data_IF_668810765460
#
_entry.id   IF_668810765460
#
_cell.length_a   1.000
_cell.length_b   1.000
_cell.length_c   1.000
_cell.angle_alpha   90.00
_cell.angle_beta   90.00
_cell.angle_gamma   90.00
#
_symmetry.space_group_name_H-M   'P 1'
#
loop_
_entity.id
_entity.type
_entity.pdbx_description
1 polymer ?
#
# COMPACT_ATOMS: atom_id res chain seq x y z
N UNK A 1 40.00 -11.44 10.17
CA UNK A 1 39.14 -9.93 10.44
C UNK A 1 37.54 -10.29 9.43
N UNK A 2 37.84 -10.75 8.21
CA UNK A 2 35.89 -10.48 8.25
C UNK A 2 34.87 -11.13 9.21
N UNK A 3 35.30 -12.00 9.88
CA UNK A 3 33.83 -12.48 11.03
C UNK A 3 34.06 -11.65 12.12
N UNK A 4 35.19 -10.70 12.66
CA UNK A 4 34.77 -9.57 13.62
C UNK A 4 33.95 -8.18 12.50
N UNK A 5 34.18 -8.01 11.55
CA UNK A 5 33.62 -7.20 10.50
C UNK A 5 31.97 -7.38 10.11
N UNK A 6 31.77 -8.34 10.29
CA UNK A 6 30.48 -8.94 10.45
C UNK A 6 29.37 -8.88 11.38
N UNK A 7 30.41 -9.43 12.48
CA UNK A 7 29.59 -9.10 14.07
C UNK A 7 29.34 -7.92 14.12
N UNK A 8 30.05 -6.80 13.90
CA UNK A 8 30.16 -5.30 14.20
C UNK A 8 28.73 -4.86 13.09
N UNK A 9 29.24 -5.13 11.72
CA UNK A 9 28.09 -5.00 11.07
C UNK A 9 26.32 -5.29 11.38
N UNK A 10 26.56 -6.67 11.91
CA UNK A 10 25.00 -7.19 12.11
C UNK A 10 24.81 -6.80 13.77
N UNK A 11 25.64 -6.34 14.37
CA UNK A 11 25.39 -5.58 16.10
C UNK A 11 25.44 -4.20 15.63
N UNK A 12 25.69 -3.70 14.64
CA UNK A 12 24.86 -2.10 13.96
C UNK A 12 23.55 -2.33 13.28
N UNK A 13 23.72 -3.29 12.57
CA UNK A 13 22.33 -3.51 11.87
C UNK A 13 21.34 -3.80 13.00
N UNK A 14 21.11 -4.92 13.76
CA UNK A 14 20.37 -5.19 14.96
C UNK A 14 20.42 -3.50 15.58
N UNK A 15 21.31 -2.82 16.22
CA UNK A 15 20.84 -1.77 16.74
C UNK A 15 20.11 -0.68 16.06
N UNK A 16 20.15 -0.10 14.55
CA UNK A 16 19.41 0.70 14.03
C UNK A 16 18.21 0.05 13.74
N UNK A 17 17.75 -1.17 13.47
CA UNK A 17 16.73 -1.96 13.07
C UNK A 17 15.97 -2.05 14.87
N UNK A 18 16.17 -1.49 15.55
CA UNK A 18 15.46 -1.17 16.92
C UNK A 18 15.42 -0.15 17.82
N UNK A 19 15.81 0.76 16.69
CA UNK A 19 15.41 2.56 16.88
C UNK A 19 14.65 3.16 16.16
N UNK A 20 13.08 3.20 16.35
CA UNK A 20 12.28 4.07 15.45
C UNK A 20 12.75 5.49 15.61
N UNK A 21 12.68 5.93 14.26
CA UNK A 21 12.98 7.27 13.29
C UNK A 21 12.88 8.06 15.29
N UNK A 22 11.46 8.68 15.50
CA UNK A 22 11.52 9.15 16.77
C UNK A 22 12.54 9.17 17.67
N UNK A 23 12.71 8.06 18.26
CA UNK A 23 13.90 7.65 19.09
C UNK A 23 15.18 8.59 19.10
N UNK A 24 15.37 8.16 17.95
CA UNK A 24 16.66 8.54 17.79
C UNK A 24 16.96 10.12 17.08
N UNK A 25 16.13 10.77 16.76
CA UNK A 25 15.66 12.42 16.42
C UNK A 25 15.89 13.03 18.03
N UNK A 26 14.82 12.04 19.35
CA UNK A 26 14.97 12.51 20.65
C UNK A 26 16.04 12.93 21.04
N UNK A 27 17.05 11.64 21.25
CA UNK A 27 18.46 11.24 21.75
C UNK A 27 19.47 12.65 21.22
N UNK A 28 19.32 12.57 20.14
CA UNK A 28 20.64 13.06 19.12
C UNK A 28 20.33 14.83 19.24
N UNK A 29 18.98 15.35 19.28
CA UNK A 29 18.36 16.61 19.24
C UNK A 29 19.03 16.87 20.80
N UNK A 30 18.87 16.00 22.11
CA UNK A 30 18.41 16.27 22.95
C UNK A 30 20.53 16.57 23.06
N UNK A 31 21.09 15.44 22.92
CA UNK A 31 22.79 15.54 22.78
C UNK A 31 23.21 16.84 22.65
N UNK A 32 22.64 17.19 21.11
CA UNK A 32 22.91 19.00 20.94
C UNK A 32 22.77 19.91 21.73
N UNK A 33 21.46 19.92 22.07
CA UNK A 33 21.24 20.82 23.34
C UNK A 33 21.82 20.74 24.52
N UNK A 34 22.12 19.18 25.18
CA UNK A 34 23.43 19.17 26.25
C UNK A 34 24.55 19.80 25.78
N UNK A 35 24.86 19.47 24.61
CA UNK A 35 26.67 19.82 24.50
C UNK A 35 26.48 21.40 24.32
N UNK A 36 25.49 22.20 23.19
CA UNK A 36 25.54 23.55 23.66
C UNK A 36 25.54 24.05 24.51
N UNK A 37 24.28 23.74 25.44
CA UNK A 37 24.17 23.90 27.05
C UNK A 37 25.71 24.00 28.01
N UNK A 38 26.33 22.75 28.17
CA UNK A 38 27.60 22.42 28.80
C UNK A 38 28.43 23.57 27.97
N UNK A 39 28.49 23.93 26.61
CA UNK A 39 29.81 24.78 26.00
C UNK A 39 29.24 26.06 26.44
N UNK A 40 27.85 26.36 26.58
CA UNK A 40 27.16 27.67 27.19
C UNK A 40 28.21 27.82 28.74
N UNK A 41 27.60 27.01 29.60
CA UNK A 41 27.60 27.10 30.77
C UNK A 41 29.13 27.00 31.00
N UNK A 42 30.21 26.13 30.14
CA UNK A 42 31.45 26.79 30.32
C UNK A 42 31.78 28.28 30.02
N UNK A 43 31.41 28.49 29.18
CA UNK A 43 31.20 30.47 28.28
C UNK A 43 30.81 31.18 29.76
N UNK A 44 29.85 30.95 30.64
CA UNK A 44 29.82 31.37 32.17
C UNK A 44 30.53 31.19 32.80
N UNK A 45 31.25 30.14 33.15
CA UNK A 45 31.51 30.09 34.61
C UNK A 45 33.83 29.93 33.83
N UNK A 46 33.84 30.25 32.81
CA UNK A 46 35.12 30.57 32.33
C UNK A 46 36.28 29.40 32.72
N UNK A 47 36.12 28.04 32.74
CA UNK A 47 36.79 27.14 33.08
C UNK A 47 37.00 26.08 32.24
N UNK A 48 36.64 26.05 30.80
CA UNK A 48 36.15 25.09 29.57
C UNK A 48 36.99 26.08 28.73
N UNK A 49 38.41 26.79 28.51
CA UNK A 49 38.24 27.26 27.20
C UNK A 49 38.80 26.27 26.22
N UNK A 50 38.84 25.26 26.12
CA UNK A 50 39.31 24.76 24.78
C UNK A 50 37.86 23.94 24.44
N UNK A 51 36.99 23.51 25.58
CA UNK A 51 35.57 23.37 24.74
C UNK A 51 35.05 23.82 24.39
N UNK A 52 35.12 25.46 24.62
CA UNK A 52 34.09 26.44 24.12
C UNK A 52 34.88 26.72 22.75
N UNK A 53 36.41 26.93 22.30
CA UNK A 53 36.68 27.15 20.76
C UNK A 53 36.19 26.17 20.04
N UNK A 54 36.22 24.56 20.74
CA UNK A 54 35.58 23.19 19.88
C UNK A 54 34.25 23.17 20.12
N UNK A 55 33.81 23.38 20.71
CA UNK A 55 32.08 23.41 20.61
C UNK A 55 31.05 23.64 19.16
N UNK A 56 31.45 24.85 18.61
CA UNK A 56 30.90 24.89 17.05
C UNK A 56 31.23 24.33 16.26
N UNK A 57 32.65 23.80 16.23
CA UNK A 57 33.18 23.05 15.48
C UNK A 57 32.34 21.46 15.14
N UNK A 58 32.36 20.78 16.74
CA UNK A 58 31.25 19.97 17.13
C UNK A 58 29.99 19.31 16.95
N UNK A 59 29.45 20.75 17.27
CA UNK A 59 27.97 20.73 17.05
C UNK A 59 27.88 20.62 15.74
N UNK A 60 28.43 21.22 14.48
CA UNK A 60 28.20 20.95 13.50
C UNK A 60 28.76 20.05 12.38
N UNK A 61 29.54 19.33 12.88
CA UNK A 61 30.03 18.23 12.93
C UNK A 61 29.27 16.77 12.98
N UNK A 62 28.35 17.22 14.85
CA UNK A 62 27.48 16.07 15.19
C UNK A 62 26.15 16.66 14.35
N UNK A 63 25.74 18.07 13.97
CA UNK A 63 24.22 18.05 13.05
C UNK A 63 24.51 17.26 11.53
N UNK A 64 25.83 17.27 10.92
CA UNK A 64 26.21 16.86 9.66
C UNK A 64 26.17 15.07 9.95
N UNK A 65 26.63 14.44 11.27
CA UNK A 65 26.58 13.13 11.81
C UNK A 65 25.34 12.64 11.58
N UNK A 66 24.24 13.38 11.99
CA UNK A 66 22.86 13.32 11.77
C UNK A 66 22.57 13.25 10.49
N UNK A 67 22.52 13.89 9.53
CA UNK A 67 21.61 14.21 8.47
C UNK A 67 22.14 12.45 7.59
N UNK A 68 23.38 12.01 7.71
CA UNK A 68 24.02 10.71 7.32
C UNK A 68 23.58 9.78 8.08
N UNK A 69 23.33 9.46 9.28
CA UNK A 69 22.19 8.79 10.15
C UNK A 69 20.83 8.71 9.84
N UNK A 70 19.80 10.24 9.19
CA UNK A 70 18.61 9.98 9.18
C UNK A 70 18.80 9.79 7.56
N UNK A 71 19.29 9.48 6.56
CA UNK A 71 19.83 8.91 5.09
C UNK A 71 19.64 7.62 5.72
N UNK A 72 20.68 7.04 6.19
CA UNK A 72 20.62 6.05 6.88
C UNK A 72 19.13 5.03 6.78
N UNK A 73 18.53 5.66 7.53
CA UNK A 73 17.89 4.69 8.57
C UNK A 73 16.39 5.33 7.37
N UNK A 74 16.50 5.89 6.54
CA UNK A 74 15.38 6.00 5.48
C UNK A 74 15.16 5.15 4.31
N UNK A 75 16.72 5.13 4.06
CA UNK A 75 17.04 3.60 3.13
C UNK A 75 17.03 2.34 3.60
N UNK A 76 17.47 1.91 5.20
CA UNK A 76 16.65 0.98 5.49
C UNK A 76 15.43 -0.09 5.53
N UNK A 77 14.21 0.86 5.76
CA UNK A 77 13.07 0.45 5.04
C UNK A 77 12.63 0.42 3.55
N UNK A 78 13.96 1.34 2.63
CA UNK A 78 13.71 1.18 1.18
C UNK A 78 13.83 -0.44 0.24
N UNK A 79 12.17 -0.39 -0.55
CA UNK A 79 12.23 -1.62 -1.31
C UNK A 79 12.25 -0.94 -2.39
N UNK A 80 13.71 -1.12 -3.20
CA UNK A 80 13.02 -1.08 -4.41
C UNK A 80 12.07 -1.64 -5.43
N UNK A 81 11.55 -2.50 -5.29
CA UNK A 81 10.38 -3.10 -5.99
C UNK A 81 9.04 -2.75 -5.67
N UNK A 82 9.01 -1.67 -4.88
CA UNK A 82 7.98 -1.01 -4.40
C UNK A 82 7.87 0.24 -4.19
N UNK A 83 8.39 1.46 -5.14
CA UNK A 83 9.16 2.51 -4.72
C UNK A 83 7.78 3.16 -3.63
N UNK A 84 6.43 3.13 -4.37
CA UNK A 84 5.03 3.79 -3.79
C UNK A 84 5.33 3.62 -2.44
N UNK A 85 5.31 2.58 -2.18
CA UNK A 85 5.31 1.95 -0.75
C UNK A 85 6.83 2.46 0.50
N UNK A 86 7.56 2.67 -0.25
CA UNK A 86 8.85 2.97 0.27
C UNK A 86 9.26 4.52 0.29
N UNK A 87 8.43 5.47 -0.36
CA UNK A 87 8.55 6.82 -0.59
C UNK A 87 8.62 7.46 0.81
N UNK A 88 7.18 7.24 1.20
CA UNK A 88 6.75 7.97 2.69
C UNK A 88 7.78 7.74 4.06
N UNK A 89 8.49 6.55 4.08
CA UNK A 89 9.55 6.54 4.65
C UNK A 89 10.68 6.71 4.97
N UNK A 90 10.95 6.96 3.61
CA UNK A 90 12.49 7.34 2.59
C UNK A 90 12.21 9.25 3.28
N UNK A 91 11.06 9.80 3.06
CA UNK A 91 10.79 10.89 2.68
C UNK A 91 10.75 11.56 4.42
N UNK A 92 10.51 10.35 5.05
CA UNK A 92 10.53 10.79 6.91
C UNK A 92 11.80 10.79 7.59
N UNK A 93 12.46 9.59 7.04
CA UNK A 93 14.39 9.72 7.09
C UNK A 93 14.93 11.09 7.05
N UNK A 94 14.63 11.80 5.48
CA UNK A 94 15.17 12.74 4.97
C UNK A 94 14.69 13.80 5.42
N UNK A 95 13.28 13.84 6.19
CA UNK A 95 12.85 14.86 7.32
C UNK A 95 13.84 15.36 8.53
N UNK A 96 13.99 13.78 9.20
CA UNK A 96 14.92 13.93 10.26
C UNK A 96 16.28 14.12 9.78
N UNK A 97 16.84 14.03 8.65
CA UNK A 97 18.19 14.39 8.43
C UNK A 97 18.26 16.15 7.99
N UNK A 98 17.72 16.55 7.60
CA UNK A 98 17.19 17.74 7.62
C UNK A 98 17.14 18.70 8.89
N UNK A 99 16.44 18.09 9.60
CA UNK A 99 15.66 18.73 10.69
C UNK A 99 17.35 18.97 11.80
N UNK A 100 17.78 17.91 12.37
CA UNK A 100 19.08 17.63 12.87
C UNK A 100 20.27 18.40 12.36
N UNK A 101 20.63 18.64 11.16
CA UNK A 101 21.50 19.53 10.63
C UNK A 101 21.19 20.60 11.10
N UNK A 102 20.29 21.68 10.43
CA UNK A 102 19.46 22.81 10.77
C UNK A 102 19.82 23.14 12.36
N UNK A 103 19.52 22.44 13.10
CA UNK A 103 19.84 22.68 14.66
C UNK A 103 21.30 22.37 15.16
N UNK A 104 21.70 21.67 14.52
CA UNK A 104 22.91 21.82 14.53
C UNK A 104 24.19 23.29 14.24
N UNK A 105 23.56 23.25 12.70
CA UNK A 105 24.25 24.51 12.53
C UNK A 105 23.75 25.56 12.70
N UNK A 106 22.46 25.89 13.31
CA UNK A 106 21.87 27.09 14.08
C UNK A 106 22.57 27.23 14.94
N UNK A 107 22.44 26.26 16.52
CA UNK A 107 23.09 26.46 17.54
C UNK A 107 24.55 26.48 17.39
N UNK A 108 25.47 25.90 16.22
CA UNK A 108 26.42 26.53 16.26
C UNK A 108 27.50 27.97 15.57
N UNK A 109 26.41 28.75 14.35
CA UNK A 109 26.32 29.85 14.33
C UNK A 109 25.95 30.91 15.85
N UNK A 110 24.91 30.55 16.48
CA UNK A 110 25.03 31.30 17.61
C UNK A 110 25.93 31.25 18.76
N UNK A 111 26.57 29.90 18.73
CA UNK A 111 27.49 29.96 19.73
C UNK A 111 29.05 30.96 19.11
N UNK A 112 29.35 30.73 17.72
CA UNK A 112 30.45 31.76 17.22
C UNK A 112 29.59 33.48 17.28
N UNK A 113 28.61 33.71 16.92
CA UNK A 113 28.46 34.62 17.24
C UNK A 113 28.67 35.62 19.18
N UNK A 114 28.05 34.43 19.85
CA UNK A 114 27.73 35.00 21.15
C UNK A 114 29.62 34.91 21.58
N UNK A 115 30.43 33.89 20.93
CA UNK A 115 32.40 34.13 20.92
C UNK A 115 32.40 35.03 20.53
N UNK A 116 32.23 35.72 19.46
CA UNK A 116 32.35 36.93 18.67
C UNK A 116 32.21 38.64 19.79
N UNK A 117 30.78 38.34 20.15
CA UNK A 117 30.41 39.39 21.29
C UNK A 117 30.93 39.45 22.29
N UNK A 118 31.73 38.42 23.08
CA UNK A 118 32.59 38.88 24.27
C UNK A 118 34.07 39.26 23.82
N UNK A 119 34.16 40.68 24.80
CA UNK A 119 35.39 40.70 24.53
C UNK A 119 36.21 39.74 25.20
N UNK A 120 37.34 39.67 25.24
CA UNK A 120 38.54 38.62 25.69
C UNK A 120 39.19 39.44 27.07
N UNK A 121 38.82 39.09 28.17
CA UNK A 121 39.58 39.17 29.03
C UNK A 121 41.14 39.39 29.10
N UNK A 122 42.07 39.89 28.48
CA UNK A 122 43.10 40.32 28.31
C UNK A 122 43.95 39.29 29.50
N UNK A 123 44.65 37.80 28.36
CA UNK A 123 45.62 37.42 29.23
C UNK A 123 47.00 38.12 29.50
N UNK A 124 47.07 38.11 30.36
CA UNK A 124 48.48 38.14 31.09
C UNK A 124 48.86 37.22 30.37
N UNK A 125 50.18 37.81 29.81
CA UNK A 125 51.63 37.24 29.26
C UNK A 125 52.57 38.04 28.99
N UNK A 126 53.61 37.91 29.71
CA UNK A 126 55.21 38.51 30.43
C UNK A 126 55.70 39.40 28.77
N UNK A 127 55.98 40.41 29.16
CA UNK A 127 57.47 41.07 27.92
C UNK A 127 58.41 41.19 28.94
N UNK A 128 59.01 40.19 29.27
CA UNK A 128 60.46 40.31 29.85
C UNK A 128 61.58 40.48 28.38
N UNK A 129 61.29 41.57 27.79
CA UNK A 129 62.55 41.95 26.68
C UNK A 129 62.56 43.17 26.32
N UNK A 130 63.45 43.82 27.64
CA UNK A 130 63.90 44.86 26.60
C UNK A 130 63.48 46.58 26.63
N UNK A 131 64.04 47.28 27.30
CA UNK A 131 64.51 48.72 27.03
C UNK A 131 64.06 50.11 27.11
N UNK A 132 64.01 50.25 28.07
CA UNK A 132 64.24 52.13 27.93
C UNK A 132 62.79 53.14 29.30
N UNK A 133 63.48 52.73 30.17
CA UNK A 133 63.02 54.27 31.59
C UNK A 133 63.40 55.45 31.31
N UNK A 134 62.67 56.31 31.93
CA UNK A 134 63.19 57.60 31.98
C UNK A 134 62.07 58.40 32.27
N UNK A 135 61.55 58.56 33.38
CA UNK A 135 60.32 59.30 34.29
C UNK A 135 61.42 61.27 35.19
N UNK A 136 60.31 62.22 34.72
CA UNK A 136 60.29 62.79 36.03
C UNK A 136 61.73 63.81 35.88
N UNK A 137 61.05 65.04 35.97
CA UNK A 137 61.89 66.30 35.71
C UNK A 137 61.37 66.72 37.51
N UNK A 138 62.14 67.06 38.60
CA UNK A 138 62.26 67.16 39.75
C UNK A 138 63.63 68.11 40.08
N UNK A 139 63.17 69.39 40.34
CA UNK A 139 64.08 70.24 41.23
C UNK A 139 65.29 70.21 41.61
N UNK A 140 66.30 71.15 41.24
CA UNK A 140 67.71 71.11 42.22
C UNK A 140 68.62 72.50 41.95
N UNK A 141 68.80 73.33 42.08
CA UNK A 141 69.99 73.92 42.10
C UNK A 141 70.86 73.98 43.18
N UNK A 142 72.04 74.03 43.46
CA UNK A 142 73.04 75.25 42.68
C UNK A 142 74.94 74.47 42.51
N UNK A 143 75.48 75.98 42.21
CA UNK A 143 77.04 75.67 42.78
C UNK A 143 77.79 75.12 41.52
N UNK A 144 78.19 76.10 40.73
CA UNK A 144 79.69 75.99 40.10
C UNK A 144 81.03 75.23 40.87
N UNK A 145 82.20 75.21 40.40
CA UNK A 145 83.08 76.03 39.19
C UNK A 145 83.97 75.07 38.54
N UNK A 146 84.49 75.51 37.36
CA UNK A 146 85.61 75.70 36.48
C UNK A 146 85.97 74.50 35.74
N UNK A 147 86.46 75.02 34.65
CA UNK A 147 87.08 74.33 33.41
C UNK A 147 86.71 73.05 32.51
N UNK A 148 85.61 73.82 31.65
CA UNK A 148 85.96 73.28 30.18
C UNK A 148 84.96 73.73 29.35
N UNK A 149 85.16 74.96 28.69
CA UNK A 149 84.72 75.85 27.41
C UNK A 149 84.08 75.25 26.14
N UNK A 150 85.25 74.30 25.42
CA UNK A 150 85.52 73.91 24.26
C UNK A 150 84.96 73.15 23.92
N UNK A 151 85.23 71.96 24.20
CA UNK A 151 84.65 70.71 24.18
C UNK A 151 83.23 70.45 24.28
N UNK A 152 82.63 70.58 25.25
CA UNK A 152 81.25 70.92 24.64
C UNK A 152 80.63 71.58 23.87
N UNK A 153 81.13 72.47 23.36
CA UNK A 153 80.74 73.75 22.11
C UNK A 153 80.42 72.95 21.10
N UNK A 154 81.88 72.27 20.86
CA UNK A 154 82.29 71.48 19.54
C UNK A 154 80.80 69.78 19.63
N UNK A 155 80.83 69.65 20.59
CA UNK A 155 80.01 68.77 20.78
C UNK A 155 78.20 69.01 20.46
N UNK A 156 78.06 70.09 21.18
CA UNK A 156 76.65 70.84 20.97
C UNK A 156 76.39 70.91 19.38
N UNK A 157 77.21 71.62 18.70
CA UNK A 157 77.14 71.91 17.57
C UNK A 157 77.08 71.02 16.36
N UNK A 158 77.91 69.92 16.70
CA UNK A 158 77.72 68.46 16.01
C UNK A 158 76.88 67.49 16.38
N UNK A 159 76.10 68.23 17.59
CA UNK A 159 74.49 67.43 17.59
C UNK A 159 73.50 68.15 17.40
N UNK A 160 73.51 70.00 16.98
CA UNK A 160 72.74 70.46 16.21
C UNK A 160 72.66 70.32 14.79
N UNK A 161 73.86 70.11 14.64
CA UNK A 161 74.04 69.49 12.75
C UNK A 161 73.38 67.93 12.36
N UNK A 162 73.79 66.76 13.42
CA UNK A 162 72.96 65.94 13.38
C UNK A 162 71.38 66.16 13.17
N UNK A 163 70.81 66.83 14.33
CA UNK A 163 69.53 67.08 15.02
C UNK A 163 68.58 67.81 13.24
N UNK A 164 69.17 68.97 12.68
CA UNK A 164 68.86 69.30 11.69
C UNK A 164 68.61 68.39 10.31
N UNK A 165 69.30 67.56 10.37
CA UNK A 165 70.00 66.40 9.03
C UNK A 165 68.89 65.18 9.24
N UNK A 166 68.40 65.20 10.32
CA UNK A 166 66.95 64.58 11.10
C UNK A 166 65.76 64.98 10.86
N UNK A 167 65.77 66.10 10.77
CA UNK A 167 64.71 67.21 10.54
C UNK A 167 64.32 67.02 9.10
N UNK A 168 65.52 67.29 8.73
CA UNK A 168 65.29 67.23 6.83
C UNK A 168 65.07 65.86 6.34
N UNK A 169 65.52 64.87 7.26
CA UNK A 169 65.31 63.54 6.65
C UNK A 169 63.52 63.18 7.32
N UNK A 170 63.01 63.47 7.83
CA UNK A 170 61.77 63.41 8.33
C UNK A 170 60.49 64.11 7.73
N UNK A 171 61.30 65.09 7.09
CA UNK A 171 60.15 66.03 6.44
C UNK A 171 60.67 65.19 4.76
N UNK A 172 61.45 64.86 4.31
CA UNK A 172 61.34 64.08 3.49
C UNK A 172 60.93 62.51 3.36
N UNK A 173 60.59 61.95 4.41
CA UNK A 173 59.90 60.97 4.46
C UNK A 173 58.79 60.77 4.63
N UNK A 174 58.11 61.94 5.50
CA UNK A 174 56.27 62.48 5.29
C UNK A 174 56.19 62.63 3.87
N UNK A 175 56.99 63.67 3.15
CA UNK A 175 56.29 64.11 1.34
C UNK A 175 56.59 62.86 0.54
N UNK A 176 57.37 61.82 0.79
CA UNK A 176 57.27 60.93 0.73
C UNK A 176 56.34 59.72 0.58
N UNK A 177 56.03 59.70 1.76
CA UNK A 177 54.86 58.67 2.17
C UNK A 177 53.53 59.66 1.49
N UNK A 178 53.32 60.61 2.03
CA UNK A 178 52.26 61.57 1.32
C UNK A 178 51.82 61.57 -0.25
N UNK A 179 52.89 62.00 -1.16
CA UNK A 179 53.21 60.98 -2.46
C UNK A 179 52.86 59.84 -2.49
N UNK A 180 53.28 59.02 -2.12
CA UNK A 180 53.06 57.61 -2.64
C UNK A 180 51.54 56.95 -1.62
N UNK A 181 50.78 58.05 -0.75
CA UNK A 181 49.99 57.64 -0.26
C UNK A 181 49.10 57.94 -1.19
N UNK A 182 48.64 59.47 -1.86
CA UNK A 182 47.92 59.97 -3.13
C UNK A 182 48.50 59.03 -4.66
N UNK A 183 49.28 58.75 -4.67
CA UNK A 183 49.51 57.95 -5.75
C UNK A 183 48.40 56.16 -5.65
N UNK A 184 48.52 55.89 -4.65
CA UNK A 184 47.89 54.33 -4.53
C UNK A 184 46.39 54.68 -4.06
N UNK A 185 45.76 55.81 -3.45
CA UNK A 185 44.55 56.31 -3.59
C UNK A 185 44.08 56.80 -4.90
N UNK A 186 45.22 57.28 -5.98
CA UNK A 186 44.51 57.34 -7.41
C UNK A 186 44.21 56.00 -8.25
N UNK A 187 45.28 55.52 -7.80
CA UNK A 187 45.71 54.13 -8.25
C UNK A 187 44.13 53.21 -7.84
N UNK A 188 44.18 53.15 -6.50
CA UNK A 188 43.09 52.52 -6.27
C UNK A 188 40.95 53.05 -6.62
N UNK A 189 40.86 54.27 -6.86
CA UNK A 189 40.09 54.73 -7.53
C UNK A 189 40.07 54.37 -8.88
N UNK A 190 40.93 54.71 -9.71
CA UNK A 190 40.88 53.88 -10.97
C UNK A 190 40.65 52.58 -10.98
N UNK A 191 41.10 51.62 -9.86
CA UNK A 191 40.41 50.21 -9.98
C UNK A 191 39.06 49.76 -10.24
N UNK A 192 38.95 50.54 -8.81
CA UNK A 192 37.34 50.96 -8.54
C UNK A 192 36.55 51.53 -9.67
N UNK A 193 36.55 52.08 -10.19
CA UNK A 193 35.97 52.90 -11.69
C UNK A 193 36.45 51.81 -12.49
N UNK A 194 36.89 51.24 -12.64
CA UNK A 194 37.15 50.01 -13.97
C UNK A 194 36.68 48.91 -13.48
N UNK A 195 36.58 48.03 -12.49
CA UNK A 195 35.54 47.37 -11.43
C UNK A 195 34.52 47.52 -11.65
N UNK A 196 33.73 48.65 -11.49
CA UNK A 196 32.41 49.13 -11.33
C UNK A 196 31.91 49.17 -12.68
N UNK A 197 32.54 49.82 -13.61
CA UNK A 197 32.02 49.56 -15.18
C UNK A 197 32.23 48.23 -15.93
N UNK A 198 32.98 47.44 -15.50
CA UNK A 198 33.27 46.22 -15.95
C UNK A 198 32.14 45.14 -15.57
N UNK A 199 31.92 45.56 -13.65
CA UNK A 199 31.17 44.49 -12.98
C UNK A 199 29.87 44.74 -13.62
N UNK A 200 28.95 45.69 -13.59
CA UNK A 200 27.67 46.41 -14.10
C UNK A 200 27.45 45.98 -15.60
N UNK A 201 28.85 46.22 -16.49
CA UNK A 201 28.84 45.73 -17.88
C UNK A 201 28.46 44.62 -18.44
N UNK A 202 28.97 43.12 -17.61
CA UNK A 202 29.52 42.16 -17.78
C UNK A 202 27.94 41.44 -17.03
N UNK A 203 27.40 41.91 -15.99
CA UNK A 203 26.17 41.59 -15.21
C UNK A 203 25.14 42.04 -16.52
N UNK A 204 24.99 43.46 -16.77
CA UNK A 204 23.83 43.20 -17.89
C UNK A 204 23.63 42.16 -19.36
N UNK A 205 25.22 42.14 -19.28
CA UNK A 205 25.50 41.49 -20.76
C UNK A 205 25.15 40.12 -20.26
N UNK A 206 25.48 39.17 -19.60
CA UNK A 206 25.25 38.09 -19.10
C UNK A 206 23.48 37.97 -18.77
N UNK A 207 22.90 39.12 -18.05
CA UNK A 207 21.75 38.67 -17.50
C UNK A 207 20.87 39.01 -19.20
N UNK A 208 21.08 39.86 -19.93
CA UNK A 208 20.46 39.69 -21.44
C UNK A 208 20.72 38.35 -22.30
N UNK A 209 21.86 37.78 -22.25
CA UNK A 209 22.10 36.63 -22.74
C UNK A 209 21.40 35.73 -22.01
N UNK A 210 21.29 35.05 -20.84
CA UNK A 210 20.31 34.65 -19.86
C UNK A 210 18.67 34.67 -20.55
N UNK A 211 17.96 35.86 -20.15
CA UNK A 211 16.95 36.28 -20.86
C UNK A 211 16.78 35.85 -22.64
N UNK A 212 17.79 36.15 -23.22
CA UNK A 212 17.74 35.59 -25.11
C UNK A 212 18.01 33.47 -24.97
N UNK A 213 18.60 33.57 -24.27
CA UNK A 213 18.35 31.77 -24.00
C UNK A 213 17.18 31.27 -23.37
N UNK A 214 16.93 31.94 -22.54
CA UNK A 214 15.47 31.43 -22.11
C UNK A 214 14.38 31.49 -22.77
N UNK A 215 14.07 33.00 -23.43
CA UNK A 215 13.18 32.71 -24.61
C UNK A 215 13.34 32.37 -25.76
N UNK A 216 14.30 31.47 -26.16
CA UNK A 216 14.64 30.90 -26.97
C UNK A 216 14.20 29.49 -26.72
N UNK A 217 14.40 29.21 -25.55
CA UNK A 217 14.86 27.39 -24.80
C UNK A 217 12.75 27.38 -24.83
N UNK A 218 12.45 28.56 -24.01
CA UNK A 218 10.89 28.48 -24.24
C UNK A 218 10.00 28.62 -25.39
N UNK A 219 10.68 29.31 -26.53
CA UNK A 219 9.92 29.03 -27.86
C UNK A 219 9.62 27.52 -28.06
N UNK A 220 10.85 27.26 -28.41
CA UNK A 220 11.32 25.84 -28.31
C UNK A 220 11.25 24.78 -28.06
N UNK A 221 11.36 24.66 -26.84
CA UNK A 221 11.42 23.49 -25.56
C UNK A 221 9.50 23.07 -25.49
N UNK A 222 9.18 24.40 -25.17
CA UNK A 222 8.12 24.47 -24.30
C UNK A 222 6.93 24.43 -25.65
N UNK A 223 7.13 25.00 -27.19
CA UNK A 223 6.65 24.73 -28.64
C UNK A 223 6.32 23.30 -28.71
N UNK A 224 7.42 22.58 -28.74
CA UNK A 224 7.37 20.95 -29.07
C UNK A 224 6.79 20.14 -27.72
N UNK A 225 6.48 20.81 -26.76
CA UNK A 225 6.27 20.23 -25.41
C UNK A 225 4.71 20.08 -25.19
N UNK A 226 4.23 21.69 -25.67
CA UNK A 226 2.64 21.79 -26.07
C UNK A 226 2.18 21.00 -27.34
N UNK A 227 2.81 20.88 -28.76
CA UNK A 227 2.20 19.84 -29.75
C UNK A 227 1.98 18.26 -28.91
N UNK A 228 3.56 17.95 -28.22
CA UNK A 228 3.14 16.85 -27.81
C UNK A 228 2.13 16.14 -26.76
N UNK A 229 1.42 17.07 -25.99
CA UNK A 229 0.91 17.53 -25.17
C UNK A 229 -0.49 17.32 -26.03
N UNK A 230 -0.51 17.94 -27.13
CA UNK A 230 -1.64 17.92 -27.84
C UNK A 230 -2.10 16.96 -28.54
N UNK A 231 -1.07 16.80 -28.86
CA UNK A 231 -1.61 15.36 -29.50
C UNK A 231 -1.67 14.42 -28.67
N UNK A 232 -1.06 13.90 -27.62
CA UNK A 232 -1.38 12.95 -26.66
C UNK A 232 -3.12 13.16 -25.91
N UNK A 233 -3.83 14.43 -25.81
CA UNK A 233 -5.16 15.05 -25.37
C UNK A 233 -5.54 14.33 -26.54
N UNK A 234 -5.19 14.71 -27.76
CA UNK A 234 -6.44 14.00 -28.97
C UNK A 234 -6.65 12.70 -28.88
N UNK A 235 -5.45 12.01 -28.96
CA UNK A 235 -5.50 10.34 -28.32
C UNK A 235 -5.95 10.10 -27.36
N UNK A 236 -6.39 10.64 -26.10
CA UNK A 236 -7.18 11.10 -24.95
C UNK A 236 -8.45 11.24 -25.48
N UNK A 237 -9.52 11.67 -26.19
CA UNK A 237 -10.04 11.95 -26.48
C UNK A 237 -10.79 11.23 -27.59
N UNK A 238 -9.91 10.42 -28.07
CA UNK A 238 -9.87 9.40 -29.49
C UNK A 238 -10.42 8.12 -28.64
N UNK A 239 -9.41 7.89 -27.82
CA UNK A 239 -9.80 6.76 -26.54
C UNK A 239 -11.25 6.74 -26.27
N UNK A 240 -11.33 8.40 -25.80
CA UNK A 240 -12.75 8.53 -24.95
C UNK A 240 -13.62 8.10 -25.99
N UNK A 241 -13.84 8.34 -26.61
CA UNK A 241 -14.77 8.05 -27.79
C UNK A 241 -14.90 6.51 -27.90
N UNK A 242 -13.78 6.08 -28.70
CA UNK A 242 -13.42 4.47 -28.90
C UNK A 242 -14.20 3.57 -27.39
N UNK A 243 -13.94 4.33 -26.22
CA UNK A 243 -14.22 3.44 -25.08
C UNK A 243 -15.81 4.05 -24.73
N UNK A 244 -16.36 4.82 -25.32
CA UNK A 244 -18.20 4.82 -25.07
C UNK A 244 -18.65 3.99 -26.03
N UNK A 245 -18.32 3.75 -26.88
CA UNK A 245 -18.99 2.75 -28.35
C UNK A 245 -18.74 1.30 -27.31
N UNK A 246 -17.36 1.06 -26.61
CA UNK A 246 -17.06 -0.06 -26.21
C UNK A 246 -18.01 -0.61 -25.06
N UNK A 247 -18.51 0.73 -24.36
CA UNK A 247 -19.69 0.31 -23.33
C UNK A 247 -20.91 0.35 -23.95
N UNK A 248 -21.51 0.84 -24.88
CA UNK A 248 -22.35 0.86 -25.82
C UNK A 248 -22.61 -0.86 -25.86
N UNK A 249 -21.97 -1.29 -26.87
CA UNK A 249 -21.70 -2.58 -27.32
C UNK A 249 -22.08 -4.06 -25.90
N UNK A 250 -21.29 -3.43 -25.18
CA UNK A 250 -21.11 -4.31 -23.96
C UNK A 250 -22.62 -4.11 -22.85
N UNK A 251 -22.87 -3.07 -22.86
CA UNK A 251 -24.29 -2.59 -22.51
C UNK A 251 -25.71 -3.55 -23.34
N UNK A 252 -25.32 -3.97 -24.92
CA UNK A 252 -26.24 -4.69 -25.75
C UNK A 252 -25.76 -6.28 -25.52
N UNK A 253 -24.63 -6.80 -25.15
CA UNK A 253 -24.23 -8.09 -24.74
C UNK A 253 -24.85 -8.50 -23.62
N UNK A 254 -24.66 -7.82 -22.34
CA UNK A 254 -25.48 -8.00 -21.15
C UNK A 254 -26.86 -7.89 -21.49
N UNK A 255 -27.83 -7.22 -22.04
CA UNK A 255 -29.49 -7.09 -21.95
C UNK A 255 -29.32 -8.16 -22.89
N UNK A 256 -28.61 -8.49 -24.02
CA UNK A 256 -29.23 -10.38 -24.23
C UNK A 256 -28.71 -11.35 -23.45
N UNK A 257 -27.82 -11.26 -22.78
CA UNK A 257 -27.72 -12.12 -21.91
C UNK A 257 -28.72 -11.84 -20.80
N UNK A 258 -29.12 -11.26 -20.57
CA UNK A 258 -30.26 -11.14 -19.20
C UNK A 258 -31.84 -11.62 -19.99
N UNK A 259 -31.63 -11.47 -20.94
CA UNK A 259 -32.85 -11.79 -21.73
C UNK A 259 -32.45 -13.35 -22.17
N UNK A 260 -31.64 -14.03 -22.36
CA UNK A 260 -31.41 -15.27 -22.27
C UNK A 260 -31.23 -15.75 -21.27
N UNK A 261 -30.83 -15.46 -20.16
CA UNK A 261 -31.32 -16.10 -18.43
C UNK A 261 -32.93 -16.20 -18.03
N UNK A 262 -33.65 -14.86 -18.69
CA UNK A 262 -34.75 -14.92 -18.51
C UNK A 262 -35.56 -16.37 -19.05
N UNK A 263 -35.37 -16.53 -20.21
CA UNK A 263 -35.95 -17.60 -21.41
C UNK A 263 -35.45 -18.67 -20.52
N UNK A 264 -34.89 -18.92 -20.18
CA UNK A 264 -33.52 -20.23 -19.31
C UNK A 264 -34.20 -20.34 -17.93
N UNK A 265 -34.83 -20.08 -17.57
CA UNK A 265 -35.64 -19.92 -16.35
C UNK A 265 -37.01 -20.22 -16.47
N UNK A 266 -37.35 -19.71 -17.65
CA UNK A 266 -39.01 -19.61 -18.33
C UNK A 266 -38.82 -21.65 -18.40
N UNK A 267 -37.81 -21.96 -18.93
CA UNK A 267 -37.70 -23.49 -19.84
C UNK A 267 -37.17 -24.47 -18.66
N UNK A 268 -36.53 -23.68 -17.29
CA UNK A 268 -36.51 -24.77 -16.32
C UNK A 268 -37.68 -24.60 -15.59
N UNK A 269 -38.60 -23.81 -15.56
CA UNK A 269 -40.10 -24.04 -14.56
C UNK A 269 -41.07 -24.92 -15.68
N UNK A 270 -40.77 -24.82 -17.13
CA UNK A 270 -41.60 -25.78 -17.89
C UNK A 270 -41.16 -27.14 -17.42
N UNK A 271 -39.27 -27.60 -17.45
CA UNK A 271 -38.81 -28.61 -17.54
C UNK A 271 -39.47 -29.10 -16.07
N UNK A 272 -39.72 -28.45 -14.86
CA UNK A 272 -40.03 -29.18 -13.47
C UNK A 272 -41.54 -29.23 -13.52
N UNK A 273 -42.09 -28.63 -14.26
CA UNK A 273 -43.64 -29.09 -14.85
C UNK A 273 -44.03 -30.25 -15.31
N UNK A 274 -43.61 -30.35 -16.33
CA UNK A 274 -43.10 -31.47 -17.44
C UNK A 274 -42.98 -32.71 -16.16
N UNK A 275 -41.70 -32.82 -15.39
CA UNK A 275 -40.81 -34.20 -14.78
C UNK A 275 -42.34 -34.33 -13.82
N UNK A 276 -42.94 -33.28 -13.37
CA UNK A 276 -44.06 -33.41 -12.33
C UNK A 276 -45.31 -33.99 -12.75
N UNK A 277 -45.78 -33.66 -14.02
CA UNK A 277 -46.77 -34.38 -15.48
C UNK A 277 -46.20 -36.22 -15.17
N UNK A 278 -44.77 -36.06 -15.45
CA UNK A 278 -44.45 -37.48 -15.62
C UNK A 278 -44.27 -38.50 -14.75
N UNK A 279 -44.23 -38.19 -13.25
CA UNK A 279 -44.06 -38.26 -12.12
C UNK A 279 -45.74 -39.16 -11.89
N UNK A 280 -46.98 -37.79 -11.74
CA UNK A 280 -47.94 -38.28 -11.72
C UNK A 280 -48.81 -38.73 -12.71
N UNK A 281 -48.14 -39.49 -13.90
CA UNK A 281 -48.73 -40.16 -15.11
C UNK A 281 -48.11 -42.15 -14.39
N UNK A 282 -46.64 -41.63 -13.85
CA UNK A 282 -46.32 -43.15 -13.63
C UNK A 282 -47.20 -43.74 -12.28
N UNK A 283 -47.51 -42.81 -11.18
CA UNK A 283 -48.34 -42.73 -9.96
C UNK A 283 -50.26 -43.29 -10.50
N UNK A 284 -50.58 -42.60 -11.89
CA UNK A 284 -51.99 -43.28 -12.12
C UNK A 284 -51.40 -44.20 -13.20
N UNK A 285 -50.34 -44.57 -13.88
CA UNK A 285 -50.13 -46.02 -14.46
C UNK A 285 -49.88 -47.56 -13.43
N UNK A 286 -49.61 -46.95 -12.34
CA UNK A 286 -49.49 -48.22 -11.26
C UNK A 286 -50.82 -48.40 -10.75
N UNK A 287 -51.57 -47.34 -10.80
CA UNK A 287 -53.04 -47.34 -10.08
C UNK A 287 -53.86 -48.51 -11.40
N UNK A 288 -53.48 -47.99 -12.46
CA UNK A 288 -54.34 -48.95 -13.49
C UNK A 288 -54.03 -50.19 -13.76
N UNK A 289 -52.23 -50.20 -13.41
CA UNK A 289 -51.57 -52.10 -13.54
C UNK A 289 -52.63 -52.58 -12.22
N UNK A 290 -52.35 -51.95 -11.30
CA UNK A 290 -53.05 -52.83 -10.19
C UNK A 290 -54.10 -52.78 -10.06
N UNK A 291 -55.36 -52.48 -11.01
CA UNK A 291 -56.62 -52.91 -11.07
C UNK A 291 -56.71 -53.69 -12.06
N UNK A 292 -55.82 -53.85 -13.36
CA UNK A 292 -55.66 -54.84 -14.34
C UNK A 292 -55.51 -56.04 -13.52
N UNK A 293 -54.26 -55.90 -12.56
CA UNK A 293 -53.89 -57.34 -11.97
C UNK A 293 -54.88 -57.55 -11.07
N UNK A 294 -55.46 -56.77 -10.40
CA UNK A 294 -57.25 -57.11 -9.80
C UNK A 294 -58.30 -58.10 -10.71
N UNK A 295 -58.42 -57.14 -12.09
CA UNK A 295 -59.49 -57.38 -12.76
C UNK A 295 -59.12 -58.84 -13.30
N UNK A 296 -57.93 -59.73 -13.66
CA UNK A 296 -57.30 -60.94 -13.75
C UNK A 296 -57.32 -61.77 -13.01
N UNK A 297 -57.21 -61.67 -11.34
CA UNK A 297 -57.71 -62.30 -10.36
C UNK A 297 -59.21 -62.65 -10.53
N UNK A 298 -59.86 -62.05 -10.68
CA UNK A 298 -61.33 -62.27 -10.27
C UNK A 298 -61.94 -62.68 -12.08
N UNK A 299 -61.25 -62.65 -13.23
CA UNK A 299 -61.18 -63.45 -13.93
C UNK A 299 -61.06 -64.97 -14.00
N UNK A 300 -60.17 -64.97 -13.60
CA UNK A 300 -59.57 -66.55 -13.16
C UNK A 300 -60.37 -67.21 -11.87
N UNK A 301 -60.58 -65.75 -11.14
CA UNK A 301 -61.80 -67.23 -10.13
C UNK A 301 -63.35 -66.92 -10.92
N UNK A 302 -63.82 -66.40 -11.55
CA UNK A 302 -64.86 -66.54 -12.77
C UNK A 302 -64.59 -67.88 -13.44
N UNK A 303 -63.55 -68.11 -13.69
CA UNK A 303 -62.89 -69.04 -15.14
C UNK A 303 -63.42 -70.46 -13.96
N UNK A 304 -62.25 -70.35 -13.06
CA UNK A 304 -62.52 -71.55 -11.72
C UNK A 304 -64.29 -71.48 -11.66
N UNK A 305 -65.11 -70.87 -11.48
CA UNK A 305 -66.38 -70.99 -10.94
C UNK A 305 -66.96 -71.63 -12.27
N UNK A 306 -66.59 -71.45 -13.55
CA UNK A 306 -67.34 -71.72 -14.99
C UNK A 306 -66.78 -73.67 -14.93
N UNK A 307 -65.51 -73.71 -14.52
CA UNK A 307 -65.29 -75.20 -14.43
C UNK A 307 -65.67 -75.98 -14.05
N UNK A 308 -66.19 -75.10 -12.21
CA UNK A 308 -66.63 -76.16 -11.61
C UNK A 308 -68.25 -76.12 -12.06
N UNK A 309 -68.91 -75.49 -12.55
CA UNK A 309 -70.01 -75.77 -12.96
C UNK A 309 -70.20 -76.44 -13.89
N UNK A 310 -69.32 -76.55 -15.12
CA UNK A 310 -69.33 -77.34 -15.78
C UNK A 310 -68.88 -78.94 -15.24
N UNK A 311 -68.36 -78.96 -14.21
CA UNK A 311 -67.85 -80.46 -13.31
C UNK A 311 -69.04 -80.79 -13.13
N UNK A 312 -69.64 -79.95 -12.75
CA UNK A 312 -71.17 -80.52 -11.85
C UNK A 312 -72.15 -80.54 -12.47
N UNK A 313 -72.03 -79.94 -14.00
CA UNK A 313 -73.33 -80.31 -15.15
C UNK A 313 -73.10 -81.55 -15.45
N UNK A 314 -71.34 -81.86 -15.60
CA UNK A 314 -70.95 -83.32 -16.34
C UNK A 314 -71.56 -84.58 -15.07
N UNK A 315 -71.49 -84.06 -13.88
CA UNK A 315 -72.20 -85.28 -13.06
C UNK A 315 -73.49 -85.51 -13.20
N UNK A 316 -74.48 -83.85 -13.21
CA UNK A 316 -75.74 -84.08 -12.97
C UNK A 316 -76.52 -84.69 -14.23
N UNK A 317 -75.81 -84.69 -15.69
CA UNK A 317 -76.45 -85.14 -16.67
C UNK A 317 -77.13 -86.59 -16.71
N UNK A 318 -75.82 -87.17 -16.34
CA UNK A 318 -75.50 -88.52 -16.33
C UNK A 318 -76.68 -88.79 -14.89
N UNK A 319 -76.72 -88.16 -13.86
CA UNK A 319 -78.07 -88.68 -12.83
C UNK A 319 -79.00 -88.26 -13.27
N UNK A 320 -79.36 -87.32 -14.12
CA UNK A 320 -80.51 -86.66 -14.94
C UNK A 320 -81.01 -88.27 -15.44
N UNK A 321 -80.50 -88.67 -16.28
CA UNK A 321 -80.40 -89.74 -17.16
C UNK A 321 -80.65 -90.91 -16.78
N UNK A 322 -80.06 -91.38 -15.80
CA UNK A 322 -80.12 -92.16 -14.87
C UNK A 322 -81.79 -92.53 -14.26
N UNK A 323 -81.81 -91.28 -14.05
CA UNK A 323 -83.63 -90.46 -13.18
C UNK A 323 -84.45 -90.99 -14.17
N UNK A 324 -84.42 -90.74 -14.94
CA UNK A 324 -85.20 -90.95 -16.25
C UNK A 324 -85.53 -92.19 -16.60
N UNK A 325 -84.16 -92.53 -16.78
CA UNK A 325 -84.40 -93.89 -16.99
C UNK A 325 -84.99 -95.04 -16.19
N UNK A 326 -84.73 -94.78 -14.31
CA UNK A 326 -85.79 -95.11 -14.00
C UNK A 326 -86.97 -95.08 -13.50
N UNK A 327 -87.40 -93.68 -13.61
CA UNK A 327 -88.39 -93.31 -14.08
C UNK A 327 -89.53 -93.99 -15.07
N UNK A 328 -89.16 -94.34 -16.12
CA UNK A 328 -89.51 -95.01 -17.41
C UNK A 328 -89.77 -96.34 -17.45
N UNK A 329 -88.86 -97.09 -16.53
CA UNK A 329 -88.95 -98.09 -16.14
C UNK A 329 -90.08 -98.43 -15.03
N UNK A 330 -89.85 -97.77 -14.31
CA UNK A 330 -91.03 -97.19 -13.25
C UNK A 330 -92.83 -97.22 -13.79
N UNK A 331 -92.66 -96.51 -15.15
CA UNK A 331 -93.66 -96.73 -15.48
C UNK A 331 -94.30 -97.70 -16.28
N UNK A 332 -93.30 -98.10 -17.01
CA UNK A 332 -92.93 -99.30 -17.65
C UNK A 332 -93.77 -100.60 -16.93
N UNK A 333 -93.32 -100.36 -15.59
CA UNK A 333 -93.77 -101.82 -14.44
C UNK A 333 -95.29 -101.24 -14.01
N UNK A 334 -95.25 -100.22 -13.89
CA UNK A 334 -97.04 -99.42 -13.28
C UNK A 334 -98.01 -100.22 -14.87
N UNK A 335 -97.45 -99.79 -15.89
CA UNK A 335 -98.16 -99.98 -17.30
C UNK A 335 -98.39 -101.47 -17.18
N UNK A 336 -97.67 -102.48 -17.44
CA UNK A 336 -97.61 -104.30 -17.48
C UNK A 336 -98.56 -104.65 -15.79
N UNK A 337 -98.14 -104.31 -14.73
CA UNK A 337 -98.92 -104.27 -13.53
C UNK A 337 -100.53 -104.11 -13.41
N UNK A 338 -100.34 -102.50 -14.49
CA UNK A 338 -102.21 -102.46 -14.71
C UNK A 338 -102.59 -103.37 -15.74
N UNK A 339 -101.72 -103.78 -16.63
CA UNK A 339 -102.67 -104.99 -17.93
C UNK A 339 -102.57 -106.05 -16.84
N UNK A 340 -101.43 -106.65 -16.16
CA UNK A 340 -101.72 -107.95 -15.50
C UNK A 340 -102.90 -108.27 -14.58
N UNK A 341 -103.45 -107.08 -14.36
CA UNK A 341 -104.42 -106.16 -13.05
C UNK A 341 -105.91 -106.59 -14.08
N UNK A 342 -105.60 -105.60 -15.34
CA UNK A 342 -106.84 -105.90 -16.15
C UNK A 342 -107.14 -107.32 -16.71
N UNK A 343 -105.81 -108.36 -17.04
CA UNK A 343 -106.46 -109.57 -17.02
C UNK A 343 -106.72 -110.67 -16.13
N UNK A 344 -106.40 -109.97 -15.19
CA UNK A 344 -106.94 -110.91 -13.88
C UNK A 344 -108.64 -110.57 -13.90
N UNK A 345 -109.23 -109.22 -14.04
CA UNK A 345 -110.58 -108.81 -14.13
C UNK A 345 -111.26 -109.95 -14.70
N UNK A 346 -110.55 -109.57 -15.91
CA UNK A 346 -111.23 -110.52 -17.20
C UNK A 346 -111.24 -111.87 -17.16
N UNK A 347 -110.05 -113.00 -16.29
CA UNK A 347 -110.54 -114.12 -15.72
C UNK A 347 -111.45 -114.40 -15.22
N UNK A 348 -112.11 -113.37 -13.92
CA UNK A 348 -113.08 -113.42 -12.82
C UNK A 348 -114.23 -113.63 -13.31
N UNK A 349 -114.43 -112.81 -14.57
CA UNK A 349 -115.82 -112.68 -14.81
C UNK A 349 -116.05 -113.35 -16.03
N UNK A 350 -115.10 -114.59 -16.46
CA UNK A 350 -115.70 -115.70 -16.91
C UNK A 350 -116.01 -117.00 -15.91
N UNK A 351 -115.51 -116.65 -14.96
CA UNK A 351 -116.03 -117.97 -14.08
C UNK A 351 -117.08 -117.40 -12.88
N UNK A 352 -117.77 -116.11 -12.87
CA UNK A 352 -119.00 -116.24 -12.40
C UNK A 352 -120.21 -116.36 -12.78
N UNK A 353 -120.61 -117.23 -13.77
CA UNK A 353 -121.60 -117.85 -15.04
C UNK A 353 -121.79 -119.21 -15.24
N UNK A 354 -120.79 -119.46 -14.47
CA UNK A 354 -120.97 -121.44 -14.35
C UNK A 354 -121.55 -122.15 -13.69
N UNK A 355 -121.75 -121.37 -12.39
CA UNK A 355 -122.45 -122.19 -10.99
C UNK A 355 -123.51 -121.63 -10.63
N UNK A 356 -124.66 -121.08 -11.36
CA UNK A 356 -125.93 -120.90 -11.17
C UNK A 356 -127.41 -121.36 -12.04
N UNK A 357 -127.04 -122.64 -12.29
CA UNK A 357 -128.29 -123.23 -13.34
C UNK A 357 -127.74 -125.21 -13.19
N UNK A 358 -129.09 -125.74 -12.50
CA UNK A 358 -129.22 -126.50 -12.78
C UNK A 358 -129.93 -127.90 -11.77
N UNK A 359 -130.94 -127.35 -11.15
CA UNK A 359 -131.65 -128.34 -9.97
C UNK A 359 -133.11 -128.30 -10.85
N UNK A 360 -133.36 -129.51 -11.93
CA UNK A 360 -134.60 -129.94 -12.31
C UNK A 360 -134.35 -130.62 -13.84
#
# INVERSE_FOLDING_TARGET
MTQWLNGLASALLGALEALTPMTVIGAFSLGLLVLAGLALAGMVLGRMTRLQAAAPALLTTLGILGTFLGVAIGLLDFDAARVEASVPALLEGLKLAFVTSIVGIALAALLRLLQVLRPEPAAADDPDAAGGAGAAGGNGLPQEPALVPDLLREQRDAMQAVAQRLEAMDRGLEERQQRQHRETLEALDGLAERMSEMSSGHLVAALEQVIRDFNTRLGEQFGENFRRLDASVGRLLEWQGQYRDQMEELRRAFDQAREGMEHSGASLEKLTDQAFRITRHVEDQDATLSSLRRETVELEALLGSIAALRDRATEAFPAMDARLEGMLESLENAIEAGQAAQARWSATEGRSMAAAGGRS
#
